data_IF_852790008310
#
_entry.id   IF_852790008310
#
_cell.length_a   1.000
_cell.length_b   1.000
_cell.length_c   1.000
_cell.angle_alpha   90.00
_cell.angle_beta   90.00
_cell.angle_gamma   90.00
#
_symmetry.space_group_name_H-M   'P 1'
#
loop_
_entity.id
_entity.type
_entity.pdbx_description
1 polymer ?
#
# COMPACT_ATOMS: atom_id res chain seq x y z
N UNK A 1 1.33 29.27 -13.98
CA UNK A 1 0.01 28.66 -13.88
C UNK A 1 0.60 27.89 -14.79
N UNK A 2 0.76 26.01 -14.68
CA UNK A 2 1.27 25.09 -15.88
C UNK A 2 0.63 23.80 -16.19
N UNK A 3 0.21 23.45 -16.53
CA UNK A 3 -0.36 21.96 -16.70
C UNK A 3 0.55 21.08 -17.11
N UNK A 4 0.12 19.69 -16.98
CA UNK A 4 1.61 18.98 -16.69
C UNK A 4 2.13 18.76 -17.76
N UNK A 5 1.60 19.14 -18.99
CA UNK A 5 2.51 18.95 -20.06
C UNK A 5 3.42 19.99 -20.49
N UNK A 6 2.44 21.04 -19.37
CA UNK A 6 3.57 22.43 -19.51
C UNK A 6 5.04 22.58 -18.55
N UNK A 7 4.48 21.46 -17.64
CA UNK A 7 5.64 21.67 -16.59
C UNK A 7 6.70 20.29 -17.09
N UNK A 8 6.54 19.44 -18.30
CA UNK A 8 7.06 18.57 -18.86
C UNK A 8 7.21 17.28 -17.90
N UNK A 9 5.78 16.89 -17.69
CA UNK A 9 5.61 15.36 -17.27
C UNK A 9 5.29 14.70 -18.38
N UNK A 10 6.44 13.78 -18.71
CA UNK A 10 6.32 12.92 -20.00
C UNK A 10 5.67 11.86 -19.48
N UNK A 11 4.58 10.48 -20.33
CA UNK A 11 4.34 9.32 -19.68
C UNK A 11 4.13 8.46 -21.14
N UNK A 12 4.33 6.93 -20.30
CA UNK A 12 3.20 6.18 -21.21
C UNK A 12 1.93 6.68 -21.67
N UNK A 13 1.67 5.66 -22.71
CA UNK A 13 0.30 5.95 -23.35
C UNK A 13 -0.96 5.39 -23.04
N UNK A 14 -1.06 4.98 -21.97
CA UNK A 14 -2.20 3.60 -21.24
C UNK A 14 -2.42 5.16 -20.59
N UNK A 15 -4.07 5.94 -20.95
CA UNK A 15 -4.97 6.56 -20.23
C UNK A 15 -5.55 5.61 -18.78
N UNK A 16 -5.75 6.58 -17.83
CA UNK A 16 -6.11 6.45 -16.61
C UNK A 16 -5.29 5.86 -16.05
N UNK A 17 -3.48 5.05 -16.35
CA UNK A 17 -3.02 4.65 -15.39
C UNK A 17 -1.45 4.80 -15.73
N UNK A 18 -1.21 5.90 -16.59
CA UNK A 18 0.14 6.30 -17.29
C UNK A 18 1.31 6.22 -16.02
N UNK A 19 2.51 5.65 -16.68
CA UNK A 19 3.68 5.93 -15.67
C UNK A 19 4.42 7.31 -16.22
N UNK A 20 5.41 7.88 -15.13
CA UNK A 20 6.08 8.86 -15.66
C UNK A 20 7.61 8.30 -16.21
N UNK A 21 7.77 8.67 -17.45
CA UNK A 21 9.01 8.09 -17.84
C UNK A 21 10.11 9.21 -17.82
N UNK A 22 9.79 10.50 -17.86
CA UNK A 22 10.78 11.40 -17.89
C UNK A 22 10.28 12.89 -17.34
N UNK A 23 10.52 13.68 -16.46
CA UNK A 23 10.22 15.26 -16.32
C UNK A 23 10.88 16.44 -16.53
N UNK A 24 10.95 16.98 -17.75
CA UNK A 24 12.12 18.19 -17.90
C UNK A 24 11.24 19.44 -17.27
N UNK A 25 11.09 20.07 -16.34
CA UNK A 25 10.29 21.07 -15.76
C UNK A 25 11.07 22.32 -15.90
N UNK A 26 11.40 22.45 -17.03
CA UNK A 26 12.49 23.92 -17.78
C UNK A 26 11.77 25.02 -17.44
N UNK A 27 10.26 25.26 -18.58
CA UNK A 27 9.53 26.25 -18.19
C UNK A 27 9.23 26.79 -16.60
N UNK A 28 9.29 25.37 -15.53
CA UNK A 28 8.89 25.64 -14.08
C UNK A 28 10.02 26.48 -13.74
N UNK A 29 11.55 25.57 -13.53
CA UNK A 29 12.60 25.99 -13.12
C UNK A 29 12.98 28.03 -13.33
N UNK A 30 12.36 27.77 -15.18
CA UNK A 30 12.55 29.66 -15.67
C UNK A 30 11.75 30.34 -14.45
N UNK A 31 10.67 30.08 -13.91
CA UNK A 31 9.63 30.94 -13.59
C UNK A 31 9.97 30.94 -12.45
N UNK A 32 10.35 29.71 -11.41
CA UNK A 32 11.22 30.06 -10.17
C UNK A 32 12.33 31.19 -10.21
N UNK A 33 13.52 30.76 -10.75
CA UNK A 33 14.49 32.25 -11.34
C UNK A 33 14.06 33.28 -11.42
N UNK A 34 13.21 33.71 -11.67
CA UNK A 34 12.49 34.68 -11.94
C UNK A 34 11.39 34.90 -10.27
N UNK A 35 12.15 33.71 -9.32
CA UNK A 35 11.38 34.69 -7.86
C UNK A 35 9.50 34.46 -7.94
N UNK A 36 8.79 33.62 -9.12
CA UNK A 36 7.28 33.37 -8.92
C UNK A 36 7.01 32.43 -8.52
N UNK A 37 5.81 31.57 -7.55
CA UNK A 37 4.85 30.60 -7.15
C UNK A 37 4.66 30.26 -8.56
N UNK A 38 5.17 28.80 -8.62
CA UNK A 38 4.87 27.76 -9.67
C UNK A 38 3.72 27.17 -9.71
N UNK A 39 2.32 27.32 -10.09
CA UNK A 39 1.12 26.34 -9.83
C UNK A 39 1.01 25.26 -10.58
N UNK A 40 1.04 23.92 -10.50
CA UNK A 40 1.24 22.89 -11.49
C UNK A 40 -0.17 22.28 -11.49
N UNK A 41 -0.70 22.02 -12.54
CA UNK A 41 -2.05 20.72 -12.53
C UNK A 41 -1.24 19.60 -12.23
N UNK A 42 -1.87 18.98 -10.93
CA UNK A 42 -1.01 17.81 -11.34
C UNK A 42 -1.99 16.42 -11.88
N UNK A 43 -1.50 15.04 -11.64
CA UNK A 43 -2.95 13.73 -12.20
C UNK A 43 -2.44 13.76 -13.51
N UNK A 44 -1.94 14.87 -14.86
CA UNK A 44 -1.70 14.40 -15.80
C UNK A 44 -0.62 14.79 -16.30
N UNK A 45 -0.32 14.03 -17.81
CA UNK A 45 1.05 14.21 -18.38
C UNK A 45 0.95 14.05 -19.53
N UNK A 46 1.40 14.27 -20.22
CA UNK A 46 1.88 14.37 -22.53
C UNK A 46 2.66 12.95 -22.62
N UNK A 47 2.22 12.18 -23.58
CA UNK A 47 2.88 11.58 -24.47
C UNK A 47 3.51 12.08 -25.57
N UNK A 48 5.07 11.70 -25.72
CA UNK A 48 5.65 12.31 -26.56
C UNK A 48 5.54 11.89 -27.66
N UNK A 49 5.10 10.43 -27.78
CA UNK A 49 4.93 9.61 -29.22
C UNK A 49 3.62 9.82 -29.89
N UNK A 50 2.25 9.85 -29.52
CA UNK A 50 1.21 9.81 -29.92
C UNK A 50 0.86 11.60 -29.71
N UNK A 51 1.55 12.40 -28.61
CA UNK A 51 0.70 14.03 -28.59
C UNK A 51 -0.51 13.87 -27.87
N UNK A 52 -0.91 13.07 -26.85
CA UNK A 52 -1.91 13.14 -26.29
C UNK A 52 -1.94 13.38 -24.57
N UNK A 53 -2.41 13.80 -24.29
CA UNK A 53 -2.86 13.92 -22.78
C UNK A 53 -3.20 13.18 -21.96
N UNK A 54 -2.11 12.38 -20.83
CA UNK A 54 -2.47 11.41 -20.01
C UNK A 54 -2.88 11.84 -19.09
N UNK A 55 -3.68 10.65 -18.18
CA UNK A 55 -3.73 10.60 -16.43
C UNK A 55 -3.07 9.38 -15.84
N UNK A 56 -2.39 10.25 -15.14
CA UNK A 56 -1.75 9.11 -14.07
C UNK A 56 -2.41 7.64 -13.23
N UNK A 57 -4.00 8.24 -12.82
CA UNK A 57 -4.48 7.31 -11.89
C UNK A 57 -4.75 7.64 -10.63
N UNK A 58 -5.44 7.09 -9.69
CA UNK A 58 -5.40 7.27 -8.46
C UNK A 58 -4.03 8.08 -7.76
N UNK A 59 -3.93 8.96 -6.85
CA UNK A 59 -2.53 8.82 -6.44
C UNK A 59 -1.79 10.04 -7.07
N UNK A 60 -2.13 10.16 -8.78
CA UNK A 60 -1.80 11.14 -9.22
C UNK A 60 -0.72 12.51 -9.12
N UNK A 61 -1.61 13.34 -8.43
CA UNK A 61 -1.60 14.43 -7.94
C UNK A 61 -0.35 14.22 -6.76
N UNK A 62 -0.54 13.50 -5.80
CA UNK A 62 1.33 13.34 -5.32
C UNK A 62 2.25 12.67 -5.67
N UNK A 63 2.36 11.23 -6.48
CA UNK A 63 3.31 11.23 -7.65
C UNK A 63 3.35 12.68 -8.59
N UNK A 64 2.72 13.55 -9.04
CA UNK A 64 3.30 14.33 -9.63
C UNK A 64 4.21 15.27 -8.76
N UNK A 65 4.01 16.01 -7.97
CA UNK A 65 4.51 16.49 -6.67
C UNK A 65 5.73 16.16 -6.36
N UNK A 66 6.12 15.18 -6.20
CA UNK A 66 7.76 13.90 -5.84
C UNK A 66 8.08 13.73 -7.10
N UNK A 67 7.58 13.57 -8.46
CA UNK A 67 8.48 13.72 -9.48
C UNK A 67 8.70 15.00 -9.80
N UNK A 68 8.19 16.24 -9.71
CA UNK A 68 8.50 17.64 -9.70
C UNK A 68 9.77 17.86 -8.75
N UNK A 69 9.76 17.04 -7.55
CA UNK A 69 10.35 17.50 -6.90
C UNK A 69 11.70 16.76 -6.87
N UNK A 70 11.25 15.49 -7.31
CA UNK A 70 13.00 14.96 -7.65
C UNK A 70 13.61 15.81 -9.34
N UNK A 71 12.88 16.06 -10.07
CA UNK A 71 13.33 16.60 -11.27
C UNK A 71 13.98 18.53 -10.66
N UNK A 72 13.52 19.02 -9.80
CA UNK A 72 13.77 20.12 -9.52
C UNK A 72 15.15 20.06 -8.27
N UNK A 73 15.69 19.00 -8.11
CA UNK A 73 16.11 18.92 -6.82
C UNK A 73 15.88 19.70 -5.70
N UNK A 74 14.28 19.66 -5.03
CA UNK A 74 13.64 20.21 -4.09
C UNK A 74 14.21 19.87 -2.37
N UNK A 75 14.52 20.26 -1.99
CA UNK A 75 14.97 19.81 -0.30
C UNK A 75 13.81 18.78 -0.06
N UNK A 76 12.27 19.50 -0.41
CA UNK A 76 11.29 18.46 0.35
C UNK A 76 10.01 18.82 -0.46
N UNK A 77 9.30 17.86 -0.48
CA UNK A 77 7.89 17.58 -0.95
C UNK A 77 6.90 17.45 0.05
N UNK A 78 6.39 18.75 0.33
CA UNK A 78 5.02 18.52 1.23
C UNK A 78 3.86 17.73 0.67
N UNK A 79 3.14 17.21 1.36
CA UNK A 79 2.08 16.58 1.00
C UNK A 79 1.17 16.95 1.81
N UNK A 80 0.33 18.06 1.71
CA UNK A 80 -1.06 18.61 2.13
C UNK A 80 -1.92 17.56 2.22
N UNK A 81 -3.01 17.49 3.47
CA UNK A 81 -3.75 16.38 3.48
C UNK A 81 -4.83 16.82 4.70
N UNK A 82 -5.83 15.92 4.86
CA UNK A 82 -6.94 16.00 6.13
C UNK A 82 -6.55 15.54 7.63
N UNK A 83 -5.36 15.01 7.48
CA UNK A 83 -4.46 14.41 9.01
C UNK A 83 -3.37 15.04 9.34
N UNK A 84 -3.18 15.08 10.40
CA UNK A 84 -1.72 15.57 11.07
C UNK A 84 -0.72 15.19 10.92
N UNK A 85 -0.95 14.00 9.87
CA UNK A 85 0.65 13.08 9.99
C UNK A 85 0.51 11.39 9.69
N UNK A 86 1.25 10.76 9.60
CA UNK A 86 0.92 9.54 9.54
C UNK A 86 1.03 8.94 10.93
N UNK A 87 0.06 7.99 11.33
CA UNK A 87 0.12 7.67 12.78
C UNK A 87 0.49 5.82 12.81
N UNK A 88 0.17 5.29 13.84
CA UNK A 88 0.88 4.12 13.93
C UNK A 88 -0.18 3.37 14.40
N UNK A 89 -1.53 4.19 13.80
CA UNK A 89 -2.66 3.29 13.20
C UNK A 89 -3.63 3.90 12.90
N UNK A 90 -5.33 3.52 12.31
CA UNK A 90 -6.13 4.75 11.95
C UNK A 90 -6.78 5.15 13.19
N UNK A 91 -6.35 6.29 13.21
CA UNK A 91 -6.96 7.51 14.74
C UNK A 91 -8.53 6.95 14.12
N UNK A 92 -9.49 6.83 13.60
CA UNK A 92 -10.69 6.35 13.71
C UNK A 92 -11.19 4.87 14.21
N UNK A 93 -9.67 3.82 14.41
CA UNK A 93 -10.55 2.71 15.29
C UNK A 93 -9.75 2.93 16.47
N UNK A 94 -8.17 3.32 16.35
CA UNK A 94 -7.98 3.74 17.83
C UNK A 94 -7.67 4.79 18.03
N UNK A 95 -8.16 5.80 19.19
CA UNK A 95 -7.87 7.34 19.23
C UNK A 95 -6.75 7.45 19.75
N UNK A 96 -6.06 7.07 20.96
CA UNK A 96 -5.00 7.25 21.44
C UNK A 96 -3.83 6.85 19.90
N UNK A 97 -3.76 6.46 18.55
CA UNK A 97 -2.47 6.41 17.65
C UNK A 97 -2.09 7.56 17.51
N UNK A 98 -0.49 7.58 17.90
CA UNK A 98 0.31 8.32 18.03
C UNK A 98 0.78 8.57 16.70
N UNK A 99 1.49 10.17 16.01
CA UNK A 99 1.99 10.63 15.23
C UNK A 99 3.33 9.94 15.06
N UNK A 100 3.56 9.69 14.09
CA UNK A 100 5.25 9.16 13.66
C UNK A 100 5.40 10.43 13.21
N UNK A 101 6.49 10.77 13.96
CA UNK A 101 8.05 12.25 13.43
C UNK A 101 8.31 11.45 12.14
N UNK A 102 9.03 10.68 12.05
CA UNK A 102 10.04 10.28 10.75
C UNK A 102 9.57 8.65 10.59
N UNK A 103 9.44 8.11 9.63
CA UNK A 103 9.20 6.99 8.99
C UNK A 103 9.87 6.46 7.58
N UNK A 104 10.85 5.31 7.41
CA UNK A 104 11.69 4.91 6.31
C UNK A 104 10.76 5.33 5.07
N UNK A 105 11.28 4.87 4.28
CA UNK A 105 10.53 4.73 2.88
C UNK A 105 10.08 3.22 2.96
N UNK A 106 10.99 2.12 3.23
CA UNK A 106 10.27 0.94 3.29
C UNK A 106 9.00 0.61 3.93
N UNK A 107 8.94 1.19 5.39
CA UNK A 107 8.04 1.18 6.76
C UNK A 107 7.14 1.61 5.92
N UNK A 108 6.96 3.18 5.07
CA UNK A 108 6.24 3.66 4.27
C UNK A 108 5.57 2.73 3.63
N UNK A 109 6.20 1.98 2.48
CA UNK A 109 5.77 1.02 1.53
C UNK A 109 4.78 0.56 2.24
N UNK A 110 5.09 -0.88 3.24
CA UNK A 110 4.21 -1.77 3.57
C UNK A 110 3.05 -1.15 4.77
N UNK A 111 3.25 0.17 4.40
CA UNK A 111 1.84 0.59 5.52
C UNK A 111 1.11 0.77 4.51
N UNK A 112 1.38 1.84 3.53
CA UNK A 112 0.77 2.11 2.40
C UNK A 112 0.20 0.92 1.76
N UNK A 113 1.06 -0.50 0.77
CA UNK A 113 0.38 -1.47 0.91
C UNK A 113 -0.50 -2.86 1.52
N UNK A 114 -0.83 -2.03 3.07
CA UNK A 114 -1.00 -2.62 3.91
C UNK A 114 -2.48 -1.80 4.52
N UNK A 115 -2.81 -0.52 3.17
CA UNK A 115 -4.41 -0.03 3.36
C UNK A 115 -4.01 1.29 3.96
N UNK A 116 -3.08 1.69 4.80
CA UNK A 116 -2.80 3.32 5.20
C UNK A 116 -2.76 4.09 3.82
N UNK A 117 -4.11 4.71 3.82
CA UNK A 117 -4.39 5.59 2.79
C UNK A 117 -3.96 7.06 2.84
N UNK A 118 -3.66 7.56 3.71
CA UNK A 118 -2.22 9.08 3.94
C UNK A 118 -1.62 9.17 2.67
N UNK A 119 -0.56 8.46 2.04
CA UNK A 119 0.16 8.51 0.98
C UNK A 119 -0.05 7.06 0.10
N UNK A 120 -0.07 7.56 -0.95
CA UNK A 120 -0.21 6.97 -2.36
C UNK A 120 1.11 5.76 -2.60
N UNK A 121 0.94 4.45 -2.57
CA UNK A 121 2.11 3.58 -2.76
C UNK A 121 3.28 4.11 -3.75
N UNK A 122 3.23 4.61 -5.15
CA UNK A 122 3.32 5.11 -6.43
C UNK A 122 4.61 6.26 -5.91
N UNK A 123 3.81 7.49 -5.21
CA UNK A 123 4.62 8.60 -4.82
C UNK A 123 5.85 8.45 -4.05
N UNK A 124 5.21 6.91 -2.73
CA UNK A 124 6.61 6.97 -2.14
C UNK A 124 7.40 6.05 -2.68
N UNK A 125 7.19 4.98 -3.72
CA UNK A 125 8.19 4.03 -4.46
C UNK A 125 9.50 5.23 -5.42
N UNK A 126 8.20 6.36 -5.83
CA UNK A 126 9.11 7.29 -6.60
C UNK A 126 9.99 8.17 -5.75
N UNK A 127 9.66 8.56 -4.46
CA UNK A 127 10.21 9.20 -3.91
C UNK A 127 11.61 8.54 -2.68
N UNK A 128 11.42 7.21 -2.49
CA UNK A 128 12.17 6.20 -2.38
C UNK A 128 13.60 6.08 -3.42
N UNK A 129 13.10 6.23 -4.77
CA UNK A 129 13.95 6.13 -5.89
C UNK A 129 14.75 6.67 -6.01
N UNK A 130 14.38 8.36 -5.63
CA UNK A 130 15.10 9.87 -5.99
C UNK A 130 15.82 10.51 -4.53
N UNK A 131 15.34 9.70 -3.96
CA UNK A 131 15.70 9.94 -1.99
C UNK A 131 15.46 11.48 -1.69
N UNK A 132 13.77 11.51 -2.16
CA UNK A 132 12.82 13.02 -2.15
C UNK A 132 12.31 13.03 -0.09
N UNK A 133 12.65 13.55 0.46
CA UNK A 133 12.06 13.66 1.82
C UNK A 133 10.37 13.26 1.41
N UNK A 134 9.52 13.11 1.74
CA UNK A 134 8.09 13.48 1.58
C UNK A 134 7.80 14.11 3.20
N UNK A 135 7.10 15.60 3.19
CA UNK A 135 6.64 15.88 4.21
C UNK A 135 5.14 15.94 4.39
N UNK A 136 4.78 14.48 5.24
CA UNK A 136 2.81 14.90 5.09
C UNK A 136 2.51 15.30 6.51
N UNK A 137 1.80 16.55 5.95
CA UNK A 137 0.94 17.57 6.64
C UNK A 137 -0.50 17.76 6.69
N UNK A 138 -1.46 18.50 7.74
CA UNK A 138 -2.09 18.80 7.57
C UNK A 138 -2.34 19.91 7.18
N UNK A 139 -3.55 20.73 6.24
CA UNK A 139 -4.10 21.66 5.77
C UNK A 139 -4.95 23.03 6.76
N UNK A 140 -4.63 21.56 7.89
CA UNK A 140 -6.02 22.62 8.62
C UNK A 140 -5.40 22.82 10.03
N UNK A 141 -3.77 22.37 10.43
CA UNK A 141 -3.42 22.99 11.28
C UNK A 141 -1.97 22.79 11.48
N UNK A 142 -1.15 23.85 11.99
CA UNK A 142 0.25 24.05 12.14
C UNK A 142 0.90 22.88 12.31
N UNK A 143 0.32 21.73 12.73
CA UNK A 143 1.31 20.75 13.68
C UNK A 143 2.31 20.08 12.25
N UNK A 144 3.29 19.68 12.89
CA UNK A 144 4.88 19.24 12.34
C UNK A 144 4.90 18.38 11.29
N UNK A 145 3.71 17.50 11.62
CA UNK A 145 3.54 16.36 10.43
C UNK A 145 4.55 15.08 10.68
N UNK A 146 3.93 14.44 9.19
CA UNK A 146 5.52 13.39 9.11
C UNK A 146 6.74 13.81 8.36
N UNK A 147 7.41 12.94 8.32
CA UNK A 147 8.69 13.37 7.56
C UNK A 147 9.38 11.80 6.98
N UNK A 148 8.61 11.31 5.36
CA UNK A 148 9.33 10.20 5.20
C UNK A 148 10.37 10.19 5.07
N UNK A 149 11.51 9.70 4.91
CA UNK A 149 13.12 10.01 4.53
C UNK A 149 14.06 8.54 5.04
N UNK A 150 15.57 8.01 3.90
CA UNK A 150 15.99 7.19 4.86
C UNK A 150 15.64 6.02 4.23
N UNK A 151 16.75 4.90 4.69
CA UNK A 151 16.27 3.48 4.46
C UNK A 151 15.90 3.11 5.67
N UNK A 152 15.50 2.01 5.92
CA UNK A 152 15.82 1.34 7.15
C UNK A 152 16.69 0.70 7.55
N UNK A 153 17.83 0.89 6.59
CA UNK A 153 19.02 -0.03 6.72
C UNK A 153 19.78 0.80 7.75
N UNK A 154 19.71 2.72 7.48
CA UNK A 154 20.12 3.45 8.48
C UNK A 154 20.14 3.17 9.67
N UNK A 155 18.76 2.61 10.29
CA UNK A 155 17.98 3.01 11.28
C UNK A 155 19.16 1.74 12.20
N UNK A 156 19.90 2.07 13.64
CA UNK A 156 20.16 1.53 14.32
C UNK A 156 19.49 0.09 14.59
N UNK A 157 20.05 -0.81 14.50
CA UNK A 157 19.37 -2.13 14.81
C UNK A 157 19.25 -2.36 16.43
N UNK A 158 19.35 -1.77 17.38
CA UNK A 158 19.25 -1.58 18.47
C UNK A 158 17.97 -0.81 18.69
N UNK A 159 17.44 -0.16 17.96
CA UNK A 159 16.35 0.84 17.97
C UNK A 159 15.07 0.20 17.45
N UNK A 160 15.11 -1.19 17.25
CA UNK A 160 14.35 -1.77 16.36
C UNK A 160 12.87 -2.04 17.04
N UNK A 161 12.33 -1.09 16.27
CA UNK A 161 11.13 -0.44 17.03
C UNK A 161 9.83 -0.85 16.02
N UNK A 162 8.84 -1.29 16.76
CA UNK A 162 6.87 -1.53 15.68
C UNK A 162 6.81 0.03 14.97
N UNK A 163 6.17 -0.05 14.40
CA UNK A 163 6.48 1.49 13.44
C UNK A 163 4.67 1.47 13.54
N UNK A 164 3.88 0.55 13.31
CA UNK A 164 2.21 0.61 12.94
C UNK A 164 1.76 -0.55 12.63
N UNK A 165 0.26 -0.07 12.89
CA UNK A 165 -0.46 -1.14 12.44
C UNK A 165 -1.97 -0.61 11.35
N UNK A 166 -1.69 -1.03 10.09
CA UNK A 166 -2.49 -0.91 8.89
C UNK A 166 -3.43 -2.16 8.67
N UNK A 167 -4.39 -1.68 7.85
CA UNK A 167 -5.78 -2.49 7.84
C UNK A 167 -6.10 -1.75 6.41
N UNK A 168 -7.30 -3.14 5.58
CA UNK A 168 -7.63 -3.20 4.72
C UNK A 168 -8.96 -3.82 4.63
N UNK A 169 -10.07 -3.07 4.14
CA UNK A 169 -11.44 -4.14 4.40
C UNK A 169 -11.78 -4.19 2.59
N UNK A 170 -10.94 -3.11 1.38
CA UNK A 170 -11.21 -3.46 0.02
C UNK A 170 -10.90 -4.56 -0.76
N UNK A 171 -10.60 -5.74 0.12
CA UNK A 171 -9.93 -6.70 -0.40
C UNK A 171 -10.77 -8.11 -0.66
N UNK A 172 -10.99 -8.76 -1.27
CA UNK A 172 -11.63 -10.41 -1.37
C UNK A 172 -10.65 -11.79 -1.40
N UNK A 173 -11.16 -12.86 -1.20
CA UNK A 173 -9.63 -14.04 -1.00
C UNK A 173 -10.54 -15.16 -2.35
N UNK A 174 -9.94 -15.50 -2.93
CA UNK A 174 -10.17 -16.21 -4.32
C UNK A 174 -9.29 -17.38 -3.34
N UNK A 175 -9.39 -18.79 -3.78
CA UNK A 175 -8.96 -19.64 -3.61
C UNK A 175 -8.89 -20.97 -4.67
N UNK A 176 -7.96 -21.22 -5.39
CA UNK A 176 -8.11 -22.49 -6.50
C UNK A 176 -8.05 -23.98 -5.63
N UNK A 177 -8.96 -24.48 -5.94
CA UNK A 177 -8.82 -25.60 -4.85
C UNK A 177 -8.28 -27.00 -5.44
N UNK A 178 -7.14 -28.24 -5.12
CA UNK A 178 -7.09 -29.19 -5.84
C UNK A 178 -5.73 -28.64 -7.12
N UNK A 179 -5.51 -27.67 -7.30
CA UNK A 179 -4.27 -27.64 -8.25
C UNK A 179 -3.54 -28.78 -8.15
N UNK A 180 -2.93 -28.98 -9.55
CA UNK A 180 -2.16 -30.31 -9.63
C UNK A 180 -0.60 -29.46 -9.54
N UNK A 181 -0.07 -29.36 -8.10
CA UNK A 181 1.44 -29.97 -7.83
C UNK A 181 2.64 -30.13 -8.84
N UNK A 182 2.62 -29.83 -9.67
CA UNK A 182 4.10 -30.01 -11.17
C UNK A 182 3.65 -28.38 -11.52
N UNK A 183 5.19 -28.31 -12.24
CA UNK A 183 5.29 -26.90 -12.62
C UNK A 183 4.67 -26.24 -14.00
N UNK A 184 4.53 -25.27 -13.69
CA UNK A 184 3.47 -24.02 -14.97
C UNK A 184 2.24 -24.22 -14.54
N UNK A 185 1.58 -24.84 -13.24
CA UNK A 185 -0.06 -25.17 -12.81
C UNK A 185 -0.23 -23.46 -12.43
N UNK A 186 0.33 -23.21 -11.32
CA UNK A 186 0.44 -22.15 -10.80
C UNK A 186 0.34 -20.68 -12.04
N UNK A 187 1.08 -21.02 -12.98
CA UNK A 187 1.31 -19.66 -14.52
C UNK A 187 0.32 -19.77 -14.90
N UNK A 188 -0.91 -20.50 -14.90
CA UNK A 188 -1.77 -21.44 -15.68
C UNK A 188 -2.55 -20.49 -15.19
N UNK A 189 -2.76 -20.42 -13.83
CA UNK A 189 -3.72 -19.49 -12.78
C UNK A 189 -3.68 -18.02 -12.87
N UNK A 190 -2.06 -17.98 -12.73
CA UNK A 190 -1.74 -15.88 -12.79
C UNK A 190 -2.16 -15.45 -14.19
N UNK A 191 -2.12 -16.78 -14.86
CA UNK A 191 -2.18 -15.91 -16.13
C UNK A 191 -3.51 -15.31 -16.49
N UNK A 192 -4.27 -16.74 -16.20
CA UNK A 192 -5.54 -16.28 -16.52
C UNK A 192 -6.19 -14.85 -15.56
N UNK A 193 -5.91 -15.01 -14.52
CA UNK A 193 -6.09 -14.00 -13.61
C UNK A 193 -5.89 -12.36 -14.45
N UNK A 194 -4.73 -12.59 -14.87
CA UNK A 194 -3.69 -11.26 -15.44
C UNK A 194 -4.41 -11.08 -16.58
N UNK A 195 -4.87 -12.45 -17.17
CA UNK A 195 -5.74 -11.55 -19.12
C UNK A 195 -6.99 -11.31 -18.71
N UNK A 196 -7.46 -11.60 -17.25
CA UNK A 196 -8.66 -10.76 -16.99
C UNK A 196 -8.64 -9.61 -16.37
N UNK A 197 -7.28 -8.61 -16.28
CA UNK A 197 -6.83 -7.83 -15.63
C UNK A 197 -7.38 -6.66 -14.60
N UNK A 198 -6.92 -8.70 -13.60
CA UNK A 198 -7.24 -8.42 -12.15
C UNK A 198 -6.01 -8.09 -11.14
N UNK A 199 -5.71 -7.14 -10.71
CA UNK A 199 -4.53 -6.92 -9.81
C UNK A 199 -4.45 -7.77 -8.48
N UNK A 200 -3.43 -8.66 -8.13
CA UNK A 200 -3.25 -9.27 -6.91
C UNK A 200 -2.66 -8.74 -6.09
N UNK A 201 -2.68 -9.02 -4.76
CA UNK A 201 -2.03 -8.91 -3.94
C UNK A 201 -1.25 -10.03 -2.91
N UNK A 202 -2.10 -10.52 -1.92
CA UNK A 202 -1.30 -11.84 -1.19
C UNK A 202 -1.46 -12.33 -1.78
N UNK A 203 -0.63 -13.63 -2.19
CA UNK A 203 -0.29 -14.87 -2.77
C UNK A 203 0.04 -15.87 -1.53
N UNK A 204 -0.53 -16.78 -1.20
CA UNK A 204 -0.11 -18.30 -0.32
C UNK A 204 -0.54 -19.24 -1.10
N UNK A 205 0.41 -19.88 -1.28
CA UNK A 205 0.89 -21.47 -1.66
C UNK A 205 0.96 -22.66 -0.26
N UNK A 206 0.59 -23.14 0.46
CA UNK A 206 1.02 -24.27 1.08
C UNK A 206 1.26 -25.69 0.53
N UNK A 207 2.16 -25.98 1.39
CA UNK A 207 3.04 -27.28 0.66
C UNK A 207 1.65 -28.61 0.00
N UNK A 208 1.48 -29.49 -0.83
CA UNK A 208 0.44 -29.79 -1.13
C UNK A 208 0.12 -31.04 -0.54
N UNK A 209 -0.90 -31.69 -0.04
CA UNK A 209 -1.37 -32.79 0.54
C UNK A 209 -0.43 -34.19 -0.19
N UNK A 210 0.63 -34.89 0.46
CA UNK A 210 1.07 -35.69 -0.06
C UNK A 210 0.38 -37.07 -0.68
N UNK A 211 -0.40 -36.84 -0.11
CA UNK A 211 -1.22 -38.08 -0.69
C UNK A 211 -2.26 -37.79 -2.18
N UNK A 212 -2.24 -36.56 -2.82
CA UNK A 212 -3.11 -36.75 -3.77
C UNK A 212 -2.59 -35.98 -4.98
N UNK A 213 -1.21 -35.55 -4.37
CA UNK A 213 0.01 -34.76 -5.39
C UNK A 213 -0.76 -32.89 -6.01
N UNK A 214 -1.73 -32.49 -5.22
CA UNK A 214 -2.52 -31.45 -5.07
C UNK A 214 -2.43 -30.33 -4.04
N UNK A 215 -2.14 -29.20 -4.32
CA UNK A 215 -1.93 -27.80 -3.80
C UNK A 215 -3.25 -27.22 -3.52
N UNK A 216 -3.84 -26.33 -3.09
CA UNK A 216 -4.24 -25.22 -3.10
C UNK A 216 -3.42 -23.79 -3.07
N UNK A 217 -4.08 -22.83 -4.08
CA UNK A 217 -3.18 -21.38 -4.07
C UNK A 217 -4.58 -20.45 -4.09
N UNK A 218 -4.59 -19.79 -2.83
CA UNK A 218 -4.95 -18.25 -2.40
C UNK A 218 -4.77 -17.05 -2.42
N UNK A 219 -5.40 -16.30 -3.31
CA UNK A 219 -4.93 -14.95 -3.30
C UNK A 219 -5.52 -14.25 -3.14
N UNK A 220 -5.20 -12.70 -2.47
CA UNK A 220 -6.52 -11.28 -2.76
C UNK A 220 -6.24 -10.71 -3.70
N UNK A 221 -8.08 -9.81 -3.87
CA UNK A 221 -7.81 -9.19 -5.16
C UNK A 221 -8.90 -7.86 -4.42
N UNK A 222 -8.87 -6.77 -5.29
CA UNK A 222 -10.12 -5.95 -5.07
C UNK A 222 -10.99 -6.28 -4.78
N UNK A 223 -12.11 -6.49 -3.80
CA UNK A 223 -13.46 -6.61 -3.98
C UNK A 223 -14.35 -6.63 -5.64
N UNK A 224 -14.08 -5.33 -6.09
CA UNK A 224 -14.98 -5.06 -7.25
C UNK A 224 -14.22 -5.93 -8.21
N UNK A 225 -12.87 -6.40 -8.54
CA UNK A 225 -12.38 -7.60 -9.37
C UNK A 225 -12.66 -8.91 -9.03
N UNK A 226 -13.06 -9.03 -7.58
CA UNK A 226 -13.69 -10.48 -7.13
C UNK A 226 -13.99 -11.92 -8.03
N UNK A 227 -15.48 -10.88 -8.53
CA UNK A 227 -15.89 -12.02 -9.53
C UNK A 227 -15.48 -12.15 -10.71
N UNK A 228 -14.87 -11.19 -11.32
CA UNK A 228 -14.54 -11.31 -12.60
C UNK A 228 -13.31 -12.58 -12.68
N UNK A 229 -12.51 -12.32 -11.64
CA UNK A 229 -11.43 -13.37 -11.46
C UNK A 229 -11.64 -14.85 -11.03
N UNK A 230 -12.91 -15.03 -10.47
CA UNK A 230 -13.82 -16.20 -9.98
C UNK A 230 -14.52 -16.60 -11.69
N UNK A 231 -14.75 -15.94 -12.03
CA UNK A 231 -15.58 -16.22 -13.59
C UNK A 231 -14.57 -16.57 -14.74
N UNK A 232 -13.30 -15.59 -14.51
CA UNK A 232 -12.12 -16.06 -15.40
C UNK A 232 -11.79 -17.95 -15.05
N UNK A 233 -11.57 -17.55 -14.29
CA UNK A 233 -10.80 -18.95 -13.71
C UNK A 233 -11.58 -20.24 -13.45
N UNK A 234 -13.23 -19.98 -13.62
CA UNK A 234 -14.28 -21.33 -13.49
C UNK A 234 -14.43 -21.60 -15.13
N UNK A 235 -14.42 -20.32 -15.86
CA UNK A 235 -14.47 -21.37 -17.34
C UNK A 235 -13.23 -22.03 -18.13
N UNK A 236 -12.35 -21.67 -16.78
CA UNK A 236 -10.64 -22.79 -17.40
C UNK A 236 -10.36 -23.82 -16.41
N UNK A 237 -11.75 -23.92 -15.76
CA UNK A 237 -11.43 -25.35 -14.79
C UNK A 237 -10.72 -26.45 -15.34
N UNK A 238 -11.28 -26.89 -16.19
CA UNK A 238 -10.72 -28.55 -17.11
C UNK A 238 -9.70 -28.15 -17.78
N UNK A 239 -9.03 -26.93 -18.55
CA UNK A 239 -7.75 -27.09 -19.06
C UNK A 239 -7.05 -26.72 -17.86
N UNK A 240 -7.19 -26.52 -16.30
CA UNK A 240 -6.04 -25.96 -15.74
C UNK A 240 -6.23 -27.33 -14.70
N UNK A 241 -7.24 -27.90 -14.48
CA UNK A 241 -7.49 -29.44 -13.87
C UNK A 241 -7.54 -28.83 -12.23
N UNK A 242 -8.16 -27.73 -11.80
CA UNK A 242 -8.58 -27.74 -10.33
C UNK A 242 -9.74 -28.19 -9.77
N UNK A 243 -9.71 -28.26 -9.09
CA UNK A 243 -11.10 -28.70 -8.49
C UNK A 243 -12.59 -28.17 -8.22
N UNK A 244 -12.30 -26.69 -7.34
CA UNK A 244 -13.00 -25.52 -7.54
C UNK A 244 -12.24 -24.25 -6.83
N UNK A 245 -13.48 -23.05 -7.45
CA UNK A 245 -12.47 -21.74 -6.95
C UNK A 245 -13.54 -21.17 -5.97
N UNK A 246 -12.81 -21.01 -4.76
CA UNK A 246 -13.67 -20.54 -3.31
C UNK A 246 -13.45 -18.73 -3.61
N UNK A 247 -14.57 -18.37 -3.54
CA UNK A 247 -14.44 -16.96 -3.29
C UNK A 247 -15.63 -16.09 -1.86
N UNK A 248 -14.72 -15.42 -1.19
CA UNK A 248 -15.29 -14.88 0.09
C UNK A 248 -14.72 -13.13 -0.04
N UNK A 249 -15.99 -12.52 0.10
CA UNK A 249 -15.49 -11.08 0.11
C UNK A 249 -15.98 -10.45 1.45
N UNK A 250 -16.21 -11.65 2.19
CA UNK A 250 -16.20 -10.64 4.03
C UNK A 250 -14.84 -10.66 4.81
N UNK A 251 -14.06 -10.60 4.29
CA UNK A 251 -12.36 -10.66 4.90
C UNK A 251 -12.03 -9.37 5.12
N UNK A 252 -10.72 -8.94 6.11
CA UNK A 252 -10.49 -8.02 6.52
C UNK A 252 -9.10 -8.11 6.55
N UNK A 253 -7.75 -7.46 6.05
CA UNK A 253 -6.76 -7.69 6.35
C UNK A 253 -5.83 -6.52 7.36
N UNK A 254 -5.23 -7.57 8.43
CA UNK A 254 -4.65 -6.66 9.33
C UNK A 254 -3.47 -6.66 9.58
N UNK A 255 -2.26 -5.99 9.05
CA UNK A 255 -0.90 -5.85 9.30
C UNK A 255 -0.37 -5.18 10.15
N UNK A 256 0.86 -5.65 11.60
CA UNK A 256 1.32 -5.09 11.87
C UNK A 256 3.20 -4.87 11.18
N UNK A 257 3.44 -3.56 10.99
CA UNK A 257 4.76 -2.99 10.24
C UNK A 257 5.91 -2.16 11.10
N UNK A 258 7.07 -2.87 10.90
CA UNK A 258 7.99 -2.12 11.28
C UNK A 258 9.58 -3.10 11.01
N UNK A 259 10.76 -2.42 11.54
CA UNK A 259 12.06 -2.76 11.29
C UNK A 259 12.47 -3.74 11.91
N UNK A 260 11.81 -3.51 13.50
CA UNK A 260 12.28 -4.77 14.86
C UNK A 260 11.39 -6.10 14.76
N UNK A 261 10.86 -6.24 13.52
CA UNK A 261 10.70 -7.23 13.17
C UNK A 261 11.55 -8.60 12.55
N UNK A 262 12.74 -8.57 12.39
CA UNK A 262 14.11 -8.85 11.80
C UNK A 262 14.49 -9.18 13.11
N UNK A 263 14.87 -8.78 14.28
CA UNK A 263 15.67 -8.92 15.39
C UNK A 263 14.96 -9.33 16.55
N UNK A 264 13.57 -9.44 16.62
CA UNK A 264 12.67 -10.13 17.85
C UNK A 264 11.91 -11.22 17.20
N UNK A 265 12.35 -12.35 17.72
CA UNK A 265 11.32 -13.62 17.44
C UNK A 265 10.25 -13.31 18.81
N UNK A 266 9.90 -12.59 19.25
CA UNK A 266 8.97 -13.04 20.03
C UNK A 266 7.38 -11.98 19.81
N UNK A 267 7.84 -11.42 18.22
CA UNK A 267 6.75 -10.24 18.04
C UNK A 267 5.54 -10.91 17.33
N UNK A 268 5.35 -12.40 16.39
CA UNK A 268 4.13 -13.49 15.90
C UNK A 268 4.10 -13.91 16.91
N UNK A 269 4.73 -14.28 18.17
CA UNK A 269 3.91 -15.48 19.31
C UNK A 269 2.68 -13.93 19.72
N UNK A 270 3.57 -12.58 20.34
CA UNK A 270 2.46 -11.74 20.68
C UNK A 270 1.52 -11.41 19.66
N UNK A 271 1.72 -10.89 18.65
CA UNK A 271 0.67 -10.62 17.35
C UNK A 271 -0.71 -11.93 17.63
N UNK A 272 0.21 -13.24 17.26
CA UNK A 272 -0.83 -14.49 17.20
C UNK A 272 -1.91 -14.44 18.95
N UNK A 273 -1.30 -14.20 20.06
CA UNK A 273 -1.88 -14.28 21.23
C UNK A 273 -3.12 -12.93 21.51
N UNK A 274 -2.55 -11.71 21.21
CA UNK A 274 -3.20 -10.81 21.07
C UNK A 274 -4.32 -11.16 20.46
N UNK A 275 -4.67 -11.17 19.37
CA UNK A 275 -5.88 -11.51 18.62
C UNK A 275 -6.39 -12.75 18.85
N UNK A 276 -6.11 -13.76 20.06
CA UNK A 276 -6.58 -14.96 20.29
C UNK A 276 -7.17 -14.62 21.89
N UNK A 277 -6.77 -13.34 22.17
CA UNK A 277 -7.14 -12.88 23.99
C UNK A 277 -8.63 -12.07 23.56
N UNK A 278 -8.79 -11.64 21.94
CA UNK A 278 -9.99 -10.86 22.02
C UNK A 278 -10.35 -11.95 21.19
N UNK A 279 -10.45 -13.49 20.70
CA UNK A 279 -11.55 -13.66 20.10
C UNK A 279 -11.33 -13.66 19.11
N UNK A 280 -10.50 -13.40 18.05
CA UNK A 280 -10.24 -12.77 16.69
C UNK A 280 -9.40 -14.57 15.85
N UNK A 281 -10.60 -14.89 15.13
CA UNK A 281 -9.83 -16.29 14.30
C UNK A 281 -8.86 -15.53 13.37
N UNK A 282 -7.42 -16.45 12.82
CA UNK A 282 -7.07 -16.28 12.11
C UNK A 282 -7.08 -17.01 11.35
N UNK A 283 -7.42 -16.58 9.59
CA UNK A 283 -7.86 -17.66 8.49
C UNK A 283 -6.71 -17.67 7.75
N UNK A 284 -5.84 -16.13 7.48
CA UNK A 284 -4.32 -16.58 6.77
C UNK A 284 -3.00 -15.96 7.30
N UNK A 285 -1.93 -16.19 7.23
CA UNK A 285 -0.99 -15.53 7.61
C UNK A 285 0.22 -15.44 6.45
N UNK A 286 0.53 -14.07 6.24
CA UNK A 286 1.50 -13.99 5.07
C UNK A 286 2.55 -12.69 6.13
N UNK A 287 3.74 -12.82 5.63
CA UNK A 287 5.11 -12.13 6.05
C UNK A 287 5.88 -11.49 5.31
N UNK A 288 6.18 -10.54 5.63
CA UNK A 288 7.66 -9.70 4.47
C UNK A 288 8.68 -9.26 5.69
N UNK A 289 9.79 -9.37 5.31
CA UNK A 289 10.85 -8.83 6.48
C UNK A 289 10.33 -8.04 7.63
N UNK A 290 9.53 -7.04 7.41
CA UNK A 290 9.01 -6.25 8.10
C UNK A 290 7.71 -5.77 8.44
N UNK A 291 6.80 -7.40 8.40
CA UNK A 291 5.46 -7.08 7.79
C UNK A 291 5.55 -8.81 8.55
N UNK A 292 3.84 -8.67 9.13
CA UNK A 292 3.27 -9.65 9.21
C UNK A 292 1.71 -9.39 8.77
N UNK A 293 1.15 -9.76 8.08
CA UNK A 293 -0.24 -9.75 7.57
C UNK A 293 -1.23 -11.18 7.99
N UNK A 294 -2.40 -10.87 8.41
CA UNK A 294 -3.53 -12.05 8.84
C UNK A 294 -4.68 -11.20 8.10
N UNK A 295 -5.60 -11.93 7.07
CA UNK A 295 -6.99 -12.04 6.72
C UNK A 295 -8.03 -12.65 8.30
N UNK A 296 -8.90 -12.09 8.41
CA UNK A 296 -10.01 -12.24 9.50
C UNK A 296 -11.33 -11.89 9.15
N UNK A 297 -12.12 -11.93 9.62
CA UNK A 297 -13.62 -11.41 9.26
C UNK A 297 -13.71 -9.90 8.85
N UNK A 298 -14.23 -9.08 8.28
CA UNK A 298 -14.60 -7.88 7.94
C UNK A 298 -15.11 -6.85 9.34
N UNK A 299 -16.07 -7.63 9.98
CA UNK A 299 -16.64 -7.96 11.14
C UNK A 299 -15.63 -7.41 12.41
N UNK A 300 -14.64 -7.98 12.32
CA UNK A 300 -13.79 -8.11 13.53
C UNK A 300 -12.19 -7.56 13.24
N UNK A 301 -12.20 -6.80 12.31
CA UNK A 301 -11.08 -6.00 11.71
C UNK A 301 -10.97 -4.77 12.70
N UNK A 302 -11.78 -4.35 13.01
CA UNK A 302 -11.09 -2.99 14.12
C UNK A 302 -11.28 -3.64 15.42
N UNK A 303 -11.68 -4.33 15.88
CA UNK A 303 -11.29 -5.40 16.88
C UNK A 303 -9.78 -5.78 17.10
N UNK A 304 -9.33 -6.43 16.00
CA UNK A 304 -8.41 -6.89 15.95
C UNK A 304 -6.99 -5.53 15.29
N UNK A 305 -7.42 -5.08 15.13
CA UNK A 305 -6.51 -3.38 14.96
C UNK A 305 -6.12 -2.78 16.12
N UNK A 306 -7.14 -2.51 16.96
CA UNK A 306 -6.91 -2.14 18.17
C UNK A 306 -6.43 -3.08 18.93
N UNK A 307 -6.77 -4.18 19.32
CA UNK A 307 -5.97 -5.44 20.01
C UNK A 307 -4.42 -5.21 19.60
N UNK A 308 -4.19 -5.76 18.48
CA UNK A 308 -2.32 -5.41 18.40
C UNK A 308 -1.69 -4.00 18.07
N UNK A 309 -2.71 -3.09 18.08
CA UNK A 309 -2.07 -1.93 19.31
C UNK A 309 -1.93 -1.60 20.00
N UNK A 310 -2.55 -2.03 21.00
CA UNK A 310 -2.12 -2.29 22.20
C UNK A 310 -1.68 -3.08 22.98
N UNK A 311 -1.23 -4.08 22.05
CA UNK A 311 -0.26 -5.24 22.60
C UNK A 311 0.86 -5.06 22.33
N UNK A 312 1.46 -4.14 21.41
CA UNK A 312 2.66 -3.46 20.85
C UNK A 312 3.19 -2.02 21.78
N UNK A 313 2.26 -1.76 22.40
CA UNK A 313 2.31 -0.41 23.19
C UNK A 313 2.58 0.92 22.33
N UNK A 314 1.92 0.60 20.80
CA UNK A 314 1.74 1.99 20.03
C UNK A 314 0.95 3.10 20.31
N UNK A 315 0.45 3.56 21.73
CA UNK A 315 -0.58 4.53 21.96
C UNK A 315 0.47 5.54 22.37
N UNK A 316 -0.05 6.73 22.02
CA UNK A 316 0.54 8.10 22.55
C UNK A 316 -0.12 8.31 24.14
N UNK A 317 -0.07 9.29 24.20
CA UNK A 317 -0.91 9.89 25.38
C UNK A 317 -1.98 11.16 24.80
N UNK A 318 -1.94 11.61 23.71
CA UNK A 318 -2.86 12.72 22.99
C UNK A 318 -3.37 11.70 21.96
N UNK A 319 -5.13 12.08 22.25
CA UNK A 319 -5.82 11.82 20.81
C UNK A 319 -5.49 12.18 19.85
N UNK A 320 -5.75 10.96 18.64
CA UNK A 320 -5.70 11.56 17.05
C UNK A 320 -6.92 12.39 16.86
N UNK A 321 -6.33 13.45 16.08
CA UNK A 321 -7.42 14.45 15.07
C UNK A 321 -7.24 14.21 13.99
N UNK A 322 -8.59 13.99 13.09
CA UNK A 322 -9.30 13.35 12.21
C UNK A 322 -9.93 14.87 11.19
N UNK A 323 -9.50 16.03 10.88
CA UNK A 323 -10.45 17.02 10.45
C UNK A 323 -11.32 16.84 9.59
N UNK A 324 -11.10 15.96 8.35
CA UNK A 324 -12.44 15.45 7.44
C UNK A 324 -11.41 14.01 6.59
N UNK A 325 -12.33 13.55 5.73
CA UNK A 325 -12.24 12.64 5.20
C UNK A 325 -13.27 11.66 4.85
N UNK A 326 -13.76 10.07 4.14
CA UNK A 326 -14.27 9.67 4.00
C UNK A 326 -14.07 8.41 4.50
N UNK A 327 -13.12 8.21 5.35
CA UNK A 327 -12.58 7.20 5.98
C UNK A 327 -12.76 5.92 4.75
N UNK A 328 -12.12 6.26 3.49
CA UNK A 328 -12.41 5.32 2.18
C UNK A 328 -11.13 4.23 2.00
#
# INVERSE_FOLDING_TARGET
SFTGSQAGMITTAEHGSAKIVDVTPKRVREALDQGAIAIVAGFQGFNRGTGDITTLGRGGSDTTAVALAAALEADVCEIYTDVDGIFTADPRIVPNARRLDTVSFEEMLEMAACGAKVLMLRCVEYARRYNVPIHVRSSYSDKPGTIVTGSIEDIPMEDAILTGVAHDRSEAKVTVVGLPDVPGYAAKVFRAVAEADVNIDMVLQNISKVEDGKTDITFTCSRDAGSTAVQKLASLQDEIGFTKVLYDDHIGKVSLVGAGMRSHPGVTATFCEALAEVGVNIELISTSEIRISVLVKDSELDKAVAALHEAFGLGGDEEAVVYAGTGR
#
